data_IF_956914836875
#
_entry.id   IF_956914836875
#
_cell.length_a   1.000
_cell.length_b   1.000
_cell.length_c   1.000
_cell.angle_alpha   90.00
_cell.angle_beta   90.00
_cell.angle_gamma   90.00
#
_symmetry.space_group_name_H-M   'P 1'
#
loop_
_entity.id
_entity.type
_entity.pdbx_description
1 polymer ?
#
# COMPACT_ATOMS: atom_id res chain seq x y z
N UNK A 1 -30.27 77.60 -3.15
CA UNK A 1 -28.73 77.21 -2.56
C UNK A 1 -28.59 75.98 -2.09
N UNK A 2 -28.17 75.03 -3.05
CA UNK A 2 -28.07 73.28 -2.45
C UNK A 2 -26.61 73.33 -2.07
N UNK A 3 -26.41 73.10 -0.67
CA UNK A 3 -24.84 72.79 -0.55
C UNK A 3 -25.00 70.83 -0.63
N UNK A 4 -23.54 70.77 -1.28
CA UNK A 4 -23.14 69.08 -1.59
C UNK A 4 -22.10 69.00 -0.69
N UNK A 5 -22.60 67.64 0.24
CA UNK A 5 -21.05 67.83 1.36
C UNK A 5 -20.93 66.36 0.53
N UNK A 6 -19.24 67.03 0.24
CA UNK A 6 -18.52 65.61 -0.41
C UNK A 6 -17.89 65.01 1.02
N UNK A 7 -18.28 63.66 0.87
CA UNK A 7 -17.87 62.68 1.62
C UNK A 7 -16.89 61.89 1.41
N UNK A 8 -15.45 62.31 1.77
CA UNK A 8 -14.08 61.85 1.28
C UNK A 8 -14.13 59.98 2.06
N UNK A 9 -14.36 59.25 1.30
CA UNK A 9 -13.89 57.89 1.98
C UNK A 9 -12.39 57.25 1.97
N UNK A 10 -11.33 57.50 3.05
CA UNK A 10 -10.30 57.21 3.08
C UNK A 10 -10.02 55.85 3.17
N UNK A 11 -9.78 54.77 2.16
CA UNK A 11 -9.76 53.73 1.73
C UNK A 11 -8.13 53.39 2.81
N UNK A 12 -8.18 53.12 3.53
CA UNK A 12 -7.75 52.20 4.79
C UNK A 12 -7.06 50.72 3.90
N UNK A 13 -6.01 50.57 2.74
CA UNK A 13 -5.24 49.60 2.49
C UNK A 13 -4.66 49.02 3.48
N UNK A 14 -4.90 48.02 3.65
CA UNK A 14 -4.18 47.29 5.11
C UNK A 14 -3.41 46.16 4.07
N UNK A 15 -2.68 46.00 3.87
CA UNK A 15 -1.04 45.04 3.10
C UNK A 15 -2.02 43.69 4.01
N UNK A 16 -2.65 42.60 3.49
CA UNK A 16 -2.48 41.30 3.97
C UNK A 16 -1.42 40.57 3.57
N UNK A 17 -0.35 40.27 4.48
CA UNK A 17 0.90 39.79 4.31
C UNK A 17 0.59 38.31 4.40
N UNK A 18 0.11 37.81 3.68
CA UNK A 18 -0.12 36.06 3.64
C UNK A 18 1.03 35.33 3.82
N UNK A 19 0.93 35.22 5.27
CA UNK A 19 2.40 34.60 6.02
C UNK A 19 2.09 32.70 5.04
N UNK A 20 2.72 33.10 4.22
CA UNK A 20 2.70 31.00 3.75
C UNK A 20 3.45 30.69 5.60
N UNK A 21 2.83 29.85 6.09
CA UNK A 21 3.30 29.32 6.85
C UNK A 21 3.45 27.48 6.07
N UNK A 22 4.66 27.53 5.69
CA UNK A 22 5.39 26.40 5.32
C UNK A 22 5.67 25.99 6.62
N UNK A 23 4.81 24.56 7.18
CA UNK A 23 5.05 23.69 7.96
C UNK A 23 6.31 22.95 7.43
N UNK A 24 7.55 23.11 7.84
CA UNK A 24 8.42 22.36 7.59
C UNK A 24 8.70 21.11 8.43
N UNK A 25 7.67 21.07 7.67
CA UNK A 25 7.65 19.10 8.08
C UNK A 25 8.78 18.49 7.69
N UNK A 26 10.12 18.54 8.34
CA UNK A 26 11.54 18.04 8.22
C UNK A 26 11.12 16.79 8.45
N UNK A 27 10.88 15.94 7.07
CA UNK A 27 10.74 14.28 6.82
C UNK A 27 12.20 14.31 6.59
N UNK A 28 12.53 13.02 7.72
CA UNK A 28 13.79 12.60 7.97
C UNK A 28 13.52 11.99 6.33
N UNK A 29 13.72 12.50 5.30
CA UNK A 29 13.92 11.75 4.24
C UNK A 29 15.54 10.82 3.78
N UNK A 30 15.38 9.64 4.46
CA UNK A 30 16.56 8.74 4.04
C UNK A 30 16.67 9.07 2.58
N UNK A 31 17.80 9.42 1.94
CA UNK A 31 18.07 9.78 0.67
C UNK A 31 18.62 8.01 0.44
N UNK A 32 18.02 7.54 -0.57
CA UNK A 32 18.66 6.28 -1.71
C UNK A 32 19.88 5.26 -0.97
N UNK A 33 21.01 6.89 -1.31
CA UNK A 33 22.29 6.65 -0.61
C UNK A 33 22.58 6.46 0.34
N UNK A 34 21.78 6.80 1.24
CA UNK A 34 22.05 5.92 2.71
C UNK A 34 21.61 4.95 3.19
N UNK A 35 20.63 4.02 1.82
CA UNK A 35 20.61 2.55 1.93
C UNK A 35 21.57 1.55 2.04
N UNK A 36 21.51 0.47 2.87
CA UNK A 36 22.66 0.42 3.61
C UNK A 36 22.15 -1.75 2.81
N UNK A 37 21.31 -1.68 2.45
CA UNK A 37 21.20 -3.13 2.00
C UNK A 37 19.31 -2.89 1.08
N UNK A 38 18.95 -3.66 0.86
CA UNK A 38 17.62 -4.05 -0.13
C UNK A 38 17.06 -5.22 0.32
N UNK A 39 15.88 -5.03 0.85
CA UNK A 39 15.06 -6.31 1.20
C UNK A 39 14.20 -6.47 -0.22
N UNK A 40 14.48 -8.14 -0.40
CA UNK A 40 13.55 -8.86 -0.98
C UNK A 40 12.15 -9.64 -0.29
N UNK A 41 11.23 -9.44 -1.01
CA UNK A 41 9.71 -10.36 -0.60
C UNK A 41 9.26 -11.31 -1.80
N UNK A 42 9.42 -12.57 -0.84
CA UNK A 42 8.87 -13.35 -1.80
C UNK A 42 8.05 -14.99 -1.55
N UNK A 43 7.76 -15.38 -2.08
CA UNK A 43 6.96 -16.78 -1.96
C UNK A 43 7.48 -17.79 -2.36
N UNK A 44 7.59 -19.07 -2.31
CA UNK A 44 8.45 -20.32 -2.64
C UNK A 44 8.12 -21.10 -3.47
N UNK A 45 6.65 -21.63 -3.59
CA UNK A 45 6.09 -22.31 -4.16
C UNK A 45 4.44 -22.41 -4.43
N UNK A 46 4.26 -23.39 -5.07
CA UNK A 46 2.45 -23.44 -5.05
C UNK A 46 1.47 -24.37 -3.83
N UNK A 47 2.64 -24.54 -3.20
CA UNK A 47 1.75 -25.76 -1.79
C UNK A 47 1.46 -25.02 -0.83
N UNK A 48 0.67 -25.61 0.16
CA UNK A 48 0.05 -24.28 1.20
C UNK A 48 1.59 -24.78 2.28
N UNK A 49 2.16 -24.91 2.27
CA UNK A 49 3.32 -24.61 3.41
C UNK A 49 4.83 -23.49 2.27
N UNK A 50 4.09 -23.50 1.16
CA UNK A 50 4.95 -22.48 0.07
C UNK A 50 4.40 -20.99 -0.01
N UNK A 51 3.37 -20.90 0.01
CA UNK A 51 2.72 -19.90 0.26
C UNK A 51 2.57 -19.11 1.44
N UNK A 52 3.74 -18.43 1.39
CA UNK A 52 3.97 -17.44 2.56
C UNK A 52 4.60 -16.53 2.31
N UNK A 53 4.65 -15.65 3.34
CA UNK A 53 5.87 -14.65 2.90
C UNK A 53 7.48 -15.17 3.46
N UNK A 54 8.20 -14.78 2.93
CA UNK A 54 9.74 -15.25 2.78
C UNK A 54 10.68 -13.49 2.60
N UNK A 55 11.58 -13.31 3.40
CA UNK A 55 12.22 -12.27 3.36
C UNK A 55 13.76 -13.06 2.71
N UNK A 56 14.24 -12.19 2.20
CA UNK A 56 15.90 -11.74 1.44
C UNK A 56 16.48 -10.35 1.18
N UNK A 57 17.55 -10.49 1.83
CA UNK A 57 18.57 -9.29 2.28
C UNK A 57 19.73 -9.17 1.10
N UNK A 58 20.03 -8.29 0.67
CA UNK A 58 21.00 -7.94 -0.33
C UNK A 58 22.02 -6.44 -0.32
N UNK A 59 22.99 -6.39 -0.25
CA UNK A 59 23.97 -5.66 -0.48
C UNK A 59 24.25 -4.58 -1.52
N UNK A 60 24.35 -5.26 -2.63
CA UNK A 60 24.18 -5.26 -3.80
C UNK A 60 23.11 -4.62 -4.60
N UNK A 61 22.19 -4.92 -4.32
CA UNK A 61 20.92 -5.37 -5.23
C UNK A 61 21.25 -6.33 -6.13
N UNK A 62 21.94 -7.24 -6.25
CA UNK A 62 21.94 -8.84 -7.34
C UNK A 62 22.08 -9.94 -6.96
N UNK A 63 22.90 -10.34 -5.38
CA UNK A 63 23.20 -11.55 -4.41
C UNK A 63 22.03 -11.16 -3.16
N UNK A 64 21.11 -11.89 -3.30
CA UNK A 64 20.30 -12.15 -1.52
C UNK A 64 20.91 -13.42 -1.08
N UNK A 65 20.46 -13.09 0.07
CA UNK A 65 20.44 -14.10 0.92
C UNK A 65 19.32 -14.15 1.98
N UNK A 66 18.79 -15.82 1.74
CA UNK A 66 17.28 -15.83 2.28
C UNK A 66 17.35 -15.68 3.85
N UNK A 67 16.63 -14.71 4.48
CA UNK A 67 16.40 -14.73 5.85
C UNK A 67 15.82 -16.28 6.58
N UNK A 68 15.95 -16.16 7.82
CA UNK A 68 14.64 -17.58 8.46
C UNK A 68 15.15 -18.73 8.12
N UNK A 69 16.11 -19.15 7.62
CA UNK A 69 16.68 -20.25 6.81
C UNK A 69 15.36 -20.57 5.42
N UNK A 70 15.39 -19.81 4.73
CA UNK A 70 14.08 -19.89 3.82
C UNK A 70 12.63 -20.18 4.50
N UNK A 71 12.34 -19.58 6.03
CA UNK A 71 11.45 -20.15 6.05
C UNK A 71 10.51 -18.95 6.03
N UNK A 72 9.01 -18.78 6.15
CA UNK A 72 8.17 -18.18 6.04
C UNK A 72 8.32 -17.17 7.36
N UNK A 73 8.51 -15.76 7.49
CA UNK A 73 8.73 -14.94 8.77
C UNK A 73 7.18 -14.29 9.27
N UNK A 74 6.00 -14.74 8.53
CA UNK A 74 4.83 -13.87 8.90
C UNK A 74 4.24 -15.58 8.59
N UNK A 75 2.90 -15.83 9.73
CA UNK A 75 2.40 -16.70 9.71
C UNK A 75 0.95 -16.09 8.91
N UNK A 76 0.75 -17.25 7.19
CA UNK A 76 -0.47 -16.83 6.84
C UNK A 76 -1.52 -17.06 6.98
N UNK A 77 -1.75 -18.18 8.31
CA UNK A 77 -2.71 -18.55 8.66
C UNK A 77 -3.42 -17.29 9.57
N UNK A 78 -2.43 -16.50 10.10
CA UNK A 78 -3.20 -15.12 11.25
C UNK A 78 -3.60 -13.93 9.92
N UNK A 79 -3.00 -13.90 8.58
CA UNK A 79 -3.06 -12.88 8.54
C UNK A 79 -3.80 -12.78 7.26
N UNK A 80 -4.42 -14.23 6.62
CA UNK A 80 -5.08 -14.52 5.23
C UNK A 80 -6.47 -15.09 5.77
N UNK A 81 -7.22 -15.25 4.89
CA UNK A 81 -8.29 -16.02 5.12
C UNK A 81 -8.60 -17.51 4.70
N UNK A 82 -7.81 -17.65 3.91
CA UNK A 82 -7.51 -18.64 3.17
C UNK A 82 -6.50 -19.52 3.49
N UNK A 83 -5.55 -18.92 4.86
CA UNK A 83 -4.54 -19.68 5.37
C UNK A 83 -3.27 -19.69 4.19
N UNK A 84 -2.92 -19.36 3.12
CA UNK A 84 -1.95 -18.82 2.74
C UNK A 84 -2.31 -17.46 1.36
N UNK A 85 -0.72 -16.91 1.58
CA UNK A 85 -0.42 -15.80 0.50
C UNK A 85 0.40 -15.69 -0.33
N UNK A 86 0.50 -15.05 -1.30
CA UNK A 86 1.29 -14.85 -2.79
C UNK A 86 1.67 -13.59 -3.30
N UNK A 87 2.91 -13.37 -3.98
CA UNK A 87 2.84 -11.71 -4.74
C UNK A 87 3.50 -10.69 -3.64
N UNK A 88 4.32 -11.03 -2.75
CA UNK A 88 4.35 -10.20 -1.51
C UNK A 88 4.97 -9.02 -2.27
N UNK A 89 4.14 -7.49 -2.28
CA UNK A 89 4.96 -6.24 -2.89
C UNK A 89 5.10 -5.82 -1.10
N UNK A 90 6.25 -4.82 -1.07
CA UNK A 90 6.43 -4.05 -0.06
C UNK A 90 6.67 -2.61 -0.37
N UNK A 91 6.59 -1.86 0.63
CA UNK A 91 7.14 -0.63 0.42
C UNK A 91 7.55 0.32 1.66
N UNK A 92 8.55 1.11 1.75
CA UNK A 92 8.64 1.84 2.34
C UNK A 92 8.08 3.44 2.59
N UNK A 93 7.35 3.63 3.49
CA UNK A 93 6.46 5.28 3.10
C UNK A 93 7.29 5.87 3.49
N UNK A 94 7.05 7.42 2.78
CA UNK A 94 7.63 8.43 2.87
C UNK A 94 7.98 9.08 4.00
N UNK A 95 7.08 8.74 5.60
CA UNK A 95 7.95 8.58 6.48
C UNK A 95 9.15 8.01 6.83
N UNK A 96 9.82 7.10 6.04
CA UNK A 96 10.93 6.60 6.03
C UNK A 96 11.37 5.77 7.31
N UNK A 97 10.09 5.63 8.08
CA UNK A 97 9.62 4.53 8.93
C UNK A 97 8.88 3.66 9.31
N UNK A 98 7.71 3.49 8.40
CA UNK A 98 6.26 2.98 7.93
C UNK A 98 6.55 2.12 6.66
N UNK A 99 6.49 0.42 7.11
CA UNK A 99 6.30 -0.28 5.65
C UNK A 99 4.97 -0.38 5.71
N UNK A 100 4.37 -0.84 4.69
CA UNK A 100 3.26 -1.39 4.06
C UNK A 100 3.85 -2.57 2.91
N UNK A 101 2.60 -3.28 3.12
CA UNK A 101 3.12 -4.80 1.78
C UNK A 101 1.64 -4.98 1.73
N UNK A 102 1.49 -5.62 0.70
CA UNK A 102 0.40 -6.40 0.01
C UNK A 102 0.41 -7.49 -0.50
N UNK A 103 -0.33 -8.52 -0.33
CA UNK A 103 -0.38 -9.72 -0.69
C UNK A 103 -1.73 -10.27 -1.68
N UNK A 104 -1.39 -11.19 -1.99
CA UNK A 104 -2.68 -11.75 -2.69
C UNK A 104 -3.19 -13.35 -1.43
N UNK A 105 -4.33 -12.68 -1.45
CA UNK A 105 -5.05 -13.93 -0.49
C UNK A 105 -5.59 -15.50 -1.18
N UNK A 106 -4.40 -16.13 -1.17
CA UNK A 106 -4.70 -17.67 -2.13
C UNK A 106 -4.30 -18.97 -1.31
N UNK A 107 -4.90 -19.63 -1.83
CA UNK A 107 -3.97 -21.03 -1.53
C UNK A 107 -4.37 -21.53 -2.97
N UNK A 108 -3.32 -21.90 -3.60
CA UNK A 108 -3.37 -22.23 -4.93
C UNK A 108 -3.97 -23.79 -5.30
N UNK A 109 -3.77 -24.91 -3.86
CA UNK A 109 -4.86 -26.17 -3.89
C UNK A 109 -6.22 -25.93 -4.29
N UNK A 110 -6.73 -24.83 -3.67
CA UNK A 110 -7.97 -24.52 -3.46
C UNK A 110 -8.67 -24.03 -5.25
N UNK A 111 -7.53 -24.20 -6.15
CA UNK A 111 -7.62 -23.67 -7.33
C UNK A 111 -7.47 -22.23 -7.96
N UNK A 112 -7.41 -22.20 -9.32
CA UNK A 112 -6.24 -21.01 -9.17
C UNK A 112 -7.40 -19.63 -9.82
N UNK A 113 -8.96 -20.00 -9.64
CA UNK A 113 -10.09 -18.95 -9.58
C UNK A 113 -11.03 -18.89 -8.12
N UNK A 114 -9.60 -19.15 -7.27
CA UNK A 114 -10.60 -19.23 -5.93
C UNK A 114 -10.47 -18.17 -5.13
N UNK A 115 -9.47 -17.19 -5.54
CA UNK A 115 -9.50 -16.19 -4.42
C UNK A 115 -10.18 -14.85 -4.99
N UNK A 116 -10.60 -14.44 -3.98
CA UNK A 116 -11.85 -13.29 -3.89
C UNK A 116 -10.85 -12.18 -2.81
N UNK A 117 -9.82 -11.59 -1.88
CA UNK A 117 -8.97 -11.30 -1.13
C UNK A 117 -7.66 -11.03 -1.58
N UNK A 118 -7.18 -9.53 -1.39
CA UNK A 118 -5.88 -9.57 -1.05
C UNK A 118 -5.57 -9.04 0.95
N UNK A 119 -4.61 -9.16 1.00
CA UNK A 119 -4.58 -8.64 2.63
C UNK A 119 -3.27 -7.62 2.13
N UNK A 120 -3.51 -6.22 2.98
CA UNK A 120 -2.97 -5.21 3.26
C UNK A 120 -2.49 -4.98 4.80
N UNK A 121 -0.85 -5.24 5.24
CA UNK A 121 -0.10 -5.31 6.03
C UNK A 121 0.40 -4.00 6.37
N UNK A 122 0.79 -2.97 7.62
CA UNK A 122 1.77 -1.93 8.04
C UNK A 122 2.47 -2.54 9.07
N UNK A 123 3.90 -2.38 8.87
CA UNK A 123 4.72 -2.67 10.23
C UNK A 123 5.15 -1.12 10.18
N UNK A 124 6.15 -0.78 11.48
CA UNK A 124 7.42 0.00 11.62
C UNK A 124 8.86 -0.86 11.58
N UNK A 125 8.74 -2.63 11.82
CA UNK A 125 9.75 -2.89 12.39
C UNK A 125 10.13 -4.32 11.27
N UNK A 126 9.24 -4.66 10.62
CA UNK A 126 9.20 -5.47 9.36
C UNK A 126 9.18 -7.37 10.15
N UNK A 127 8.87 -6.98 11.17
CA UNK A 127 8.54 -8.52 12.52
C UNK A 127 7.09 -8.68 12.79
N UNK A 128 6.55 -7.67 13.03
CA UNK A 128 5.18 -7.51 13.69
C UNK A 128 4.36 -6.77 12.58
N UNK A 129 3.33 -7.37 12.57
CA UNK A 129 2.11 -6.57 11.13
C UNK A 129 0.82 -6.54 11.89
N UNK A 130 0.01 -5.91 11.67
CA UNK A 130 -1.16 -5.03 11.66
C UNK A 130 -1.20 -5.44 10.38
N UNK A 131 -2.62 -6.17 10.06
CA UNK A 131 -3.30 -6.67 8.97
C UNK A 131 -4.70 -6.78 8.25
N UNK A 132 -5.44 -6.69 7.56
CA UNK A 132 -6.74 -5.97 6.87
C UNK A 132 -6.76 -6.98 5.61
N UNK A 133 -7.81 -8.04 5.89
CA UNK A 133 -8.57 -8.77 4.77
C UNK A 133 -9.25 -7.90 3.77
N UNK A 134 -8.83 -7.85 2.93
CA UNK A 134 -10.34 -6.79 1.54
C UNK A 134 -10.57 -8.15 0.97
N UNK A 135 -12.10 -8.46 1.23
CA UNK A 135 -12.84 -9.45 0.33
C UNK A 135 -13.35 -9.00 -0.27
N UNK A 136 -13.19 -8.57 -1.78
CA UNK A 136 -13.59 -7.67 -2.82
C UNK A 136 -15.31 -8.44 -2.78
N UNK A 137 -15.42 -9.51 -3.12
CA UNK A 137 -16.90 -10.20 -3.43
C UNK A 137 -17.80 -9.91 -1.61
N UNK A 138 -17.19 -10.16 -0.88
CA UNK A 138 -18.05 -9.63 0.32
C UNK A 138 -18.13 -8.06 0.73
N UNK A 139 -17.19 -7.53 0.28
CA UNK A 139 -17.07 -6.07 0.23
C UNK A 139 -18.07 -4.83 -0.34
N UNK A 140 -18.29 -5.76 -1.57
CA UNK A 140 -18.98 -4.54 -2.73
C UNK A 140 -19.61 -5.39 -3.70
N UNK A 141 -21.27 -5.13 -3.70
CA UNK A 141 -22.29 -5.67 -4.47
C UNK A 141 -21.82 -5.71 -5.66
N UNK A 142 -22.37 -6.98 -6.49
CA UNK A 142 -22.28 -6.81 -7.93
C UNK A 142 -21.01 -7.86 -8.08
N UNK A 143 -20.38 -8.64 -7.09
CA UNK A 143 -19.51 -9.43 -7.14
C UNK A 143 -19.58 -10.79 -7.60
N UNK A 144 -20.58 -11.10 -7.71
CA UNK A 144 -20.69 -12.30 -7.78
C UNK A 144 -20.02 -13.33 -9.12
N UNK A 145 -19.89 -12.73 -9.96
CA UNK A 145 -18.63 -13.25 -10.72
C UNK A 145 -17.54 -13.09 -10.85
N UNK A 146 -16.60 -12.54 -9.94
CA UNK A 146 -15.44 -12.83 -9.96
C UNK A 146 -14.93 -14.05 -9.18
N UNK A 147 -13.62 -14.36 -10.10
CA UNK A 147 -12.90 -15.31 -10.04
C UNK A 147 -11.26 -15.22 -9.05
N UNK A 148 -10.71 -13.81 -9.70
CA UNK A 148 -9.77 -13.73 -8.84
C UNK A 148 -9.21 -12.16 -8.71
N UNK A 149 -8.58 -11.87 -7.40
CA UNK A 149 -8.27 -10.79 -7.12
C UNK A 149 -6.46 -11.08 -6.87
N UNK A 150 -5.73 -10.51 -7.83
CA UNK A 150 -4.38 -11.19 -7.97
C UNK A 150 -3.19 -10.13 -8.03
N UNK A 151 -2.14 -10.32 -7.54
CA UNK A 151 -0.97 -9.59 -7.32
C UNK A 151 -1.24 -8.01 -7.16
N UNK A 152 -1.23 -7.85 -6.01
CA UNK A 152 -1.47 -6.17 -5.48
C UNK A 152 -0.18 -5.76 -5.09
N UNK A 153 -0.18 -4.71 -6.10
CA UNK A 153 0.72 -3.70 -5.57
C UNK A 153 0.56 -2.56 -4.92
N UNK A 154 1.83 -1.45 -4.25
CA UNK A 154 1.39 -0.33 -3.31
C UNK A 154 2.41 0.97 -3.80
N UNK A 155 1.72 2.12 -4.38
CA UNK A 155 2.60 3.29 -4.73
C UNK A 155 2.49 4.48 -3.66
N UNK A 156 3.00 5.25 -3.34
CA UNK A 156 3.02 6.75 -2.89
C UNK A 156 2.54 7.38 -3.78
N UNK A 157 1.02 8.26 -4.81
CA UNK A 157 0.66 8.81 -4.95
C UNK A 157 0.67 10.11 -4.47
N UNK A 158 2.11 10.90 -4.96
CA UNK A 158 2.29 12.25 -4.67
C UNK A 158 1.40 13.22 -5.20
N UNK A 159 0.70 13.11 -6.04
CA UNK A 159 -0.56 14.30 -6.45
C UNK A 159 -1.65 14.23 -5.38
N UNK A 160 -1.45 12.83 -5.70
CA UNK A 160 -2.88 12.81 -4.43
C UNK A 160 -2.75 13.02 -2.94
N UNK A 161 -1.23 12.55 -2.25
CA UNK A 161 -0.84 12.50 -0.87
C UNK A 161 -1.01 11.19 -0.61
N UNK A 162 -1.67 10.45 -1.05
CA UNK A 162 -1.89 9.16 -0.80
C UNK A 162 -1.11 7.67 -1.11
N UNK A 163 -1.25 6.69 -0.77
CA UNK A 163 -0.80 5.29 -0.82
C UNK A 163 -2.28 4.99 -1.98
N UNK A 164 -1.64 4.57 -3.04
CA UNK A 164 -2.38 3.68 -4.17
C UNK A 164 -1.86 2.27 -3.87
N UNK A 165 -3.05 1.46 -4.17
CA UNK A 165 -2.88 -0.11 -4.07
C UNK A 165 -3.79 -0.60 -5.81
N UNK A 166 -3.05 -0.83 -6.05
CA UNK A 166 -3.22 -1.54 -7.94
C UNK A 166 -3.45 -2.99 -7.97
N UNK A 167 -4.18 -3.32 -8.19
CA UNK A 167 -4.18 -5.21 -8.21
C UNK A 167 -5.00 -5.99 -9.74
N UNK A 168 -4.88 -7.19 -10.59
CA UNK A 168 -5.67 -7.58 -10.75
C UNK A 168 -6.75 -8.40 -11.14
N UNK A 169 -7.85 -8.27 -11.53
CA UNK A 169 -9.18 -8.55 -10.99
C UNK A 169 -9.85 -9.18 -12.65
N UNK A 170 -10.29 -10.54 -12.31
CA UNK A 170 -11.22 -11.48 -13.49
C UNK A 170 -12.30 -11.60 -12.98
N UNK A 171 -13.68 -11.32 -13.77
CA UNK A 171 -14.85 -11.83 -13.91
C UNK A 171 -15.05 -12.88 -14.98
N UNK A 172 -15.74 -13.96 -14.86
CA UNK A 172 -16.24 -14.89 -14.83
C UNK A 172 -14.92 -15.59 -16.20
N UNK A 173 -14.97 -15.32 -17.61
CA UNK A 173 -14.43 -15.84 -18.74
C UNK A 173 -14.12 -14.68 -19.24
N UNK A 174 -14.32 -13.66 -19.01
CA UNK A 174 -13.62 -12.09 -19.61
C UNK A 174 -12.18 -11.82 -19.06
N UNK A 175 -11.13 -11.16 -19.64
CA UNK A 175 -10.06 -10.59 -19.45
C UNK A 175 -9.76 -10.44 -18.05
N UNK A 176 -8.29 -10.40 -18.16
CA UNK A 176 -8.12 -9.67 -16.31
C UNK A 176 -7.46 -8.27 -16.45
N UNK A 177 -8.42 -7.05 -15.53
CA UNK A 177 -8.70 -5.96 -15.60
C UNK A 177 -7.32 -5.63 -14.54
N UNK A 178 -7.15 -4.28 -14.43
CA UNK A 178 -6.38 -3.65 -13.28
C UNK A 178 -7.19 -2.56 -12.71
N UNK A 179 -7.64 -2.69 -11.42
CA UNK A 179 -8.38 -1.79 -10.69
C UNK A 179 -6.97 -1.12 -9.95
N UNK A 180 -7.74 0.03 -9.04
CA UNK A 180 -6.64 0.77 -8.34
C UNK A 180 -7.68 1.69 -6.88
N UNK A 181 -7.43 1.29 -5.91
CA UNK A 181 -8.18 2.39 -4.88
C UNK A 181 -6.91 3.26 -3.92
N UNK A 182 -7.43 4.66 -3.42
CA UNK A 182 -6.39 5.09 -2.66
C UNK A 182 -6.81 4.47 -0.96
N UNK A 183 -5.70 3.50 -0.59
CA UNK A 183 -6.14 3.35 1.12
C UNK A 183 -6.16 4.43 2.05
N UNK A 184 -6.94 3.89 2.86
CA UNK A 184 -6.98 5.23 4.50
C UNK A 184 -6.12 5.02 4.97
N UNK A 185 -5.92 5.99 6.19
CA UNK A 185 -4.42 6.77 6.45
C UNK A 185 -3.88 5.07 7.75
N UNK A 186 -5.06 4.08 7.72
CA UNK A 186 -4.53 2.94 8.51
C UNK A 186 -4.52 2.05 7.46
N UNK A 187 -4.31 2.20 6.61
CA UNK A 187 -4.08 0.99 5.59
C UNK A 187 -4.54 -0.11 5.88
N UNK A 188 -6.25 -0.01 5.74
CA UNK A 188 -7.26 -1.00 5.80
C UNK A 188 -9.15 -1.01 4.65
#
# INVERSE_FOLDING_TARGET
MKHKILTFFLACLVPWLAGAQQSANSQNNVAEKDYIAYLFTYFTGNHISEEAVCYAVSTDGYTYWALNDNKPVIDSKIISSTGGVRDPHILRCEDGKTFYMVVTDMVSDNGWDSNRAMVLLKSTDLVNWNHSVINMQKRYAGQEKLKRVWAPQTIFDAEAGKYLVYWSMKYGDGAEVIYYAHANKEFT
#
